data_IF_016768367309
#
_entry.id   IF_016768367309
#
_cell.length_a   1.000
_cell.length_b   1.000
_cell.length_c   1.000
_cell.angle_alpha   90.00
_cell.angle_beta   90.00
_cell.angle_gamma   90.00
#
_symmetry.space_group_name_H-M   'P 1'
#
loop_
_entity.id
_entity.type
_entity.pdbx_description
1 polymer ?
#
# COMPACT_ATOMS: atom_id res chain seq x y z
N UNK A 1 -2.46 -19.25 -6.48
CA UNK A 1 -3.49 -18.36 -5.59
C UNK A 1 -2.70 -17.05 -6.00
N UNK A 2 -2.86 -15.72 -6.30
CA UNK A 2 -2.32 -14.35 -6.72
C UNK A 2 -1.96 -14.19 -4.75
N UNK A 3 -0.55 -14.12 -4.78
CA UNK A 3 -0.16 -13.24 -3.55
C UNK A 3 -0.90 -11.68 -2.98
N UNK A 4 -1.48 -12.15 -1.58
CA UNK A 4 -2.32 -10.93 -1.24
C UNK A 4 -1.87 -9.66 -1.57
N UNK A 5 -0.93 -9.52 -1.79
CA UNK A 5 0.23 -8.13 -1.88
C UNK A 5 0.39 -7.63 -3.17
N UNK A 6 0.01 -7.99 -4.12
CA UNK A 6 -0.23 -7.93 -5.17
C UNK A 6 -0.51 -6.58 -5.74
N UNK A 7 0.40 -5.54 -6.44
CA UNK A 7 -0.05 -4.20 -6.55
C UNK A 7 -0.28 -3.12 -5.35
N UNK A 8 0.36 -3.63 -4.10
CA UNK A 8 0.11 -3.25 -2.84
C UNK A 8 0.87 -1.72 -2.87
N UNK A 9 0.49 -0.80 -2.13
CA UNK A 9 1.38 0.60 -2.30
C UNK A 9 1.99 0.55 -0.58
N UNK A 10 2.97 1.39 -0.71
CA UNK A 10 3.28 2.14 0.15
C UNK A 10 3.01 3.46 0.51
N UNK A 11 2.34 4.15 1.56
CA UNK A 11 2.80 5.12 1.77
C UNK A 11 3.49 5.77 3.26
N UNK A 12 4.35 6.29 2.78
CA UNK A 12 5.28 7.15 3.95
C UNK A 12 4.50 9.05 4.11
N UNK A 13 4.37 8.64 5.43
CA UNK A 13 4.41 10.09 6.45
C UNK A 13 4.16 10.48 7.30
N UNK A 14 3.91 11.35 7.82
CA UNK A 14 4.05 11.74 9.43
C UNK A 14 3.45 10.80 10.25
N UNK A 15 3.59 10.77 11.22
CA UNK A 15 2.41 9.34 12.33
C UNK A 15 1.69 10.71 12.91
N UNK A 16 1.52 11.96 12.82
CA UNK A 16 0.39 13.09 13.29
C UNK A 16 -0.86 12.67 12.40
N UNK A 17 -0.33 12.29 10.99
CA UNK A 17 -1.77 12.10 10.22
C UNK A 17 -2.01 10.59 9.52
N UNK A 18 -1.21 10.05 10.10
CA UNK A 18 -1.48 8.05 10.05
C UNK A 18 -2.82 7.97 9.84
N UNK A 19 -3.34 8.59 10.76
CA UNK A 19 -4.99 8.00 11.43
C UNK A 19 -6.00 8.77 10.49
N UNK A 20 -5.26 10.03 9.68
CA UNK A 20 -6.18 10.82 9.02
C UNK A 20 -6.36 10.01 7.66
N UNK A 21 -4.82 9.42 7.41
CA UNK A 21 -4.50 8.91 6.15
C UNK A 21 -4.96 6.86 6.42
N UNK A 22 -5.34 6.60 7.45
CA UNK A 22 -6.36 5.76 7.53
C UNK A 22 -7.64 5.73 7.33
N UNK A 23 -8.55 6.67 7.90
CA UNK A 23 -9.86 7.20 7.20
C UNK A 23 -9.94 7.14 6.21
N UNK A 24 -9.31 8.10 5.58
CA UNK A 24 -9.61 8.40 4.50
C UNK A 24 -9.24 7.27 3.01
N UNK A 25 -8.55 5.97 3.15
CA UNK A 25 -8.00 4.94 2.56
C UNK A 25 -9.28 3.85 2.91
N UNK A 26 -9.51 3.89 3.89
CA UNK A 26 -10.97 2.68 4.44
C UNK A 26 -11.75 2.21 3.43
N UNK A 27 -12.58 3.94 3.58
CA UNK A 27 -13.68 3.62 3.01
C UNK A 27 -13.35 3.59 1.27
N UNK A 28 -12.44 3.06 0.68
CA UNK A 28 -12.14 2.63 -0.65
C UNK A 28 -12.38 0.82 -0.83
N UNK A 29 -13.48 0.51 -2.23
CA UNK A 29 -13.53 -0.16 -1.97
C UNK A 29 -12.68 -0.89 -2.68
N UNK A 30 -11.31 -0.87 -3.36
CA UNK A 30 -10.74 -1.45 -3.92
C UNK A 30 -9.40 -1.83 -3.05
N UNK A 31 -9.49 -1.49 -2.06
CA UNK A 31 -8.52 -1.39 -0.62
C UNK A 31 -8.97 -2.85 0.26
N UNK A 32 -8.44 -3.80 -0.01
CA UNK A 32 -8.77 -5.39 0.91
C UNK A 32 -7.97 -5.11 1.96
N UNK A 33 -7.34 -3.83 2.55
CA UNK A 33 -6.09 -4.20 3.96
C UNK A 33 -5.44 -2.76 3.84
N UNK A 34 -5.24 -2.51 5.35
CA UNK A 34 -4.19 -1.31 5.79
C UNK A 34 -3.44 -1.78 6.78
N UNK A 35 -1.92 -1.69 6.84
CA UNK A 35 -1.26 -2.54 7.86
C UNK A 35 -0.64 -1.19 7.81
N UNK A 36 -0.47 -0.45 9.21
CA UNK A 36 0.17 0.55 9.81
C UNK A 36 1.66 -0.28 10.72
N UNK A 37 3.01 0.59 10.08
CA UNK A 37 4.20 -0.14 10.59
C UNK A 37 4.48 1.59 10.81
N UNK A 38 4.65 1.30 12.24
CA UNK A 38 5.69 2.61 13.05
C UNK A 38 7.06 2.47 12.23
N UNK A 39 7.31 3.77 11.86
CA UNK A 39 8.84 3.89 11.99
C UNK A 39 10.23 4.54 13.06
N UNK A 40 10.88 4.84 12.86
CA UNK A 40 11.60 5.32 14.17
C UNK A 40 11.57 6.68 13.57
N UNK A 41 11.98 7.79 14.21
CA UNK A 41 11.78 9.21 13.90
C UNK A 41 10.92 9.92 13.41
N UNK A 42 9.81 9.72 14.01
CA UNK A 42 8.30 10.40 13.70
C UNK A 42 7.65 9.82 12.50
N UNK A 43 7.85 9.41 11.78
CA UNK A 43 7.19 8.78 10.22
C UNK A 43 6.70 6.97 10.87
N UNK A 44 5.13 7.67 9.80
CA UNK A 44 4.24 6.03 10.55
C UNK A 44 5.03 5.42 8.00
N UNK A 45 4.83 4.23 8.45
CA UNK A 45 4.74 3.59 6.78
C UNK A 45 2.96 2.77 6.59
N UNK A 46 2.48 3.24 5.83
CA UNK A 46 0.98 2.28 5.08
C UNK A 46 1.12 1.53 4.11
N UNK A 47 1.34 0.21 4.68
CA UNK A 47 1.11 -0.25 3.53
C UNK A 47 -0.63 -0.63 2.87
N UNK A 48 -1.15 -0.38 1.97
CA UNK A 48 -2.21 -0.52 1.34
C UNK A 48 -2.05 -1.87 0.34
N UNK A 49 -3.08 -2.82 1.06
CA UNK A 49 -2.88 -4.15 -0.04
C UNK A 49 -4.63 -4.33 -0.90
N UNK A 50 -4.91 -4.40 -2.23
CA UNK A 50 -5.18 -3.75 -2.57
C UNK A 50 -6.56 -5.11 -2.86
N UNK A 51 -7.65 -5.20 -3.48
CA UNK A 51 -8.69 -6.16 -3.09
C UNK A 51 -8.02 -7.01 -4.51
N UNK A 52 -8.59 -8.39 -4.61
CA UNK A 52 -7.62 -8.80 -5.90
C UNK A 52 -6.91 -8.61 -6.90
N UNK A 53 -5.88 -7.53 -6.57
CA UNK A 53 -4.79 -7.64 -6.89
C UNK A 53 -4.61 -6.06 -7.82
N UNK A 54 -6.06 -5.02 -8.07
CA UNK A 54 -6.34 -3.92 -8.39
C UNK A 54 -5.16 -3.25 -8.48
N UNK A 55 -4.90 -2.48 -9.53
CA UNK A 55 -3.81 -1.28 -9.26
C UNK A 55 -4.36 0.02 -9.01
N UNK A 56 -4.31 0.35 -7.64
CA UNK A 56 -4.33 1.28 -6.95
C UNK A 56 -4.10 2.46 -6.15
N UNK A 57 -2.42 2.49 -7.01
CA UNK A 57 -2.29 3.48 -6.91
C UNK A 57 -2.46 4.99 -6.95
N UNK A 58 -2.90 5.18 -8.01
CA UNK A 58 -3.43 6.70 -8.63
C UNK A 58 -4.92 6.65 -7.35
N UNK A 59 -5.43 5.88 -7.02
CA UNK A 59 -6.88 5.62 -6.35
C UNK A 59 -6.79 6.21 -5.07
N UNK A 60 -4.93 5.63 -4.25
CA UNK A 60 -4.65 5.76 -3.20
C UNK A 60 -4.06 7.31 -2.66
N UNK A 61 -3.14 7.70 -4.33
CA UNK A 61 -2.65 9.19 -4.35
C UNK A 61 -3.80 10.64 -4.32
N UNK A 62 -4.93 10.10 -4.68
CA UNK A 62 -6.19 10.55 -4.57
C UNK A 62 -7.14 11.24 -3.81
N UNK A 63 -6.89 9.98 -3.31
CA UNK A 63 -7.89 10.24 -1.88
C UNK A 63 -6.96 10.32 -0.37
N UNK A 64 -5.77 10.39 -0.94
CA UNK A 64 -5.01 11.33 0.35
C UNK A 64 -4.95 12.61 0.30
N UNK A 65 -4.99 13.10 -1.44
CA UNK A 65 -4.48 14.77 -1.37
C UNK A 65 -6.29 14.92 -1.64
N UNK A 66 -7.20 14.30 -1.89
CA UNK A 66 -8.76 14.60 -1.37
C UNK A 66 -8.96 15.16 -0.14
N UNK A 67 -8.20 14.38 1.36
CA UNK A 67 -8.21 14.50 2.48
C UNK A 67 -7.19 15.81 3.19
N UNK A 68 -6.56 15.66 2.18
CA UNK A 68 -5.71 17.27 2.79
C UNK A 68 -4.91 16.51 3.36
N UNK A 69 -4.34 15.25 3.10
CA UNK A 69 -3.34 14.73 4.11
C UNK A 69 -1.73 14.88 3.21
N UNK A 70 -0.73 15.27 4.12
CA UNK A 70 0.67 15.34 3.08
C UNK A 70 1.06 14.28 3.50
N UNK A 71 1.78 13.96 2.30
CA UNK A 71 2.61 12.76 2.21
C UNK A 71 4.20 12.50 1.70
N UNK A 72 5.18 11.93 2.22
CA UNK A 72 6.60 11.97 2.05
C UNK A 72 6.54 11.57 0.68
N UNK A 73 6.16 10.25 0.49
CA UNK A 73 5.89 9.51 -0.88
C UNK A 73 4.41 8.54 -1.11
N UNK A 74 4.50 8.26 -1.88
CA UNK A 74 3.28 7.30 -2.62
C UNK A 74 4.05 6.32 -3.71
N UNK A 75 4.25 5.17 -3.52
CA UNK A 75 5.21 3.89 -4.22
C UNK A 75 4.53 2.99 -4.48
N UNK A 76 4.64 2.09 -5.38
CA UNK A 76 4.26 0.29 -5.28
C UNK A 76 4.98 -0.17 -4.07
N UNK A 77 4.85 -1.29 -3.38
CA UNK A 77 5.69 -1.58 -2.20
C UNK A 77 6.45 -2.56 -2.88
N UNK A 78 8.26 -2.41 -2.92
CA UNK A 78 9.07 -3.28 -3.00
C UNK A 78 8.73 -4.61 -2.51
N UNK A 79 8.62 -5.11 -1.55
CA UNK A 79 8.34 -6.45 -0.74
C UNK A 79 7.13 -7.40 -1.83
N UNK A 80 6.44 -6.30 -2.00
CA UNK A 80 5.30 -7.01 -2.72
C UNK A 80 5.55 -7.42 -4.09
N UNK A 81 7.18 -6.78 -5.20
CA UNK A 81 7.24 -7.14 -5.89
C UNK A 81 8.23 -8.12 -6.01
N UNK A 82 9.17 -8.50 -4.99
CA UNK A 82 10.29 -9.51 -4.47
C UNK A 82 9.56 -10.82 -4.30
N UNK A 83 8.30 -10.64 -3.23
CA UNK A 83 7.31 -11.66 -2.94
C UNK A 83 6.45 -12.53 -3.95
N UNK A 84 6.27 -11.43 -5.03
CA UNK A 84 5.47 -11.93 -6.61
C UNK A 84 6.76 -12.72 -7.28
N UNK A 85 8.00 -12.22 -7.19
CA UNK A 85 8.62 -12.80 -7.64
C UNK A 85 9.55 -13.79 -7.19
N UNK A 86 9.42 -14.43 -6.60
CA UNK A 86 9.64 -15.64 -5.41
C UNK A 86 8.45 -16.30 -5.97
N UNK A 87 7.36 -15.71 -5.51
CA UNK A 87 5.83 -17.06 -6.13
C UNK A 87 6.22 -17.46 -7.25
N UNK A 88 5.90 -16.60 -8.22
CA UNK A 88 6.62 -17.07 -9.51
C UNK A 88 7.43 -17.88 -9.63
N UNK A 89 9.04 -17.86 -8.86
CA UNK A 89 10.02 -18.92 -9.23
C UNK A 89 9.79 -19.80 -8.65
N UNK A 90 8.61 -20.11 -7.39
CA UNK A 90 8.37 -21.07 -6.78
C UNK A 90 7.24 -21.69 -6.53
N UNK A 91 6.49 -21.16 -7.69
CA UNK A 91 5.88 -21.99 -8.36
C UNK A 91 5.85 -22.38 -10.03
N UNK A 92 7.01 -22.33 -10.61
CA UNK A 92 7.35 -22.63 -11.82
C UNK A 92 6.71 -22.11 -12.95
N UNK A 93 5.63 -20.81 -12.63
CA UNK A 93 5.50 -19.86 -13.88
C UNK A 93 6.53 -19.20 -14.51
N UNK A 94 7.59 -19.41 -14.23
CA UNK A 94 8.74 -18.33 -15.34
C UNK A 94 8.53 -19.76 -16.55
N UNK A 95 8.32 -18.62 -17.62
CA UNK A 95 8.08 -19.31 -19.20
C UNK A 95 9.46 -19.77 -19.49
#
# INVERSE_FOLDING_TARGET
QRSEIFNAVAVMLSKDVAKRARAALQPLDAVKEIRALSQADGQAKLIVAPKDGAMILNTVAGALADAGVDVISVRPEASALEDLFRHLTLNGEAA
#
